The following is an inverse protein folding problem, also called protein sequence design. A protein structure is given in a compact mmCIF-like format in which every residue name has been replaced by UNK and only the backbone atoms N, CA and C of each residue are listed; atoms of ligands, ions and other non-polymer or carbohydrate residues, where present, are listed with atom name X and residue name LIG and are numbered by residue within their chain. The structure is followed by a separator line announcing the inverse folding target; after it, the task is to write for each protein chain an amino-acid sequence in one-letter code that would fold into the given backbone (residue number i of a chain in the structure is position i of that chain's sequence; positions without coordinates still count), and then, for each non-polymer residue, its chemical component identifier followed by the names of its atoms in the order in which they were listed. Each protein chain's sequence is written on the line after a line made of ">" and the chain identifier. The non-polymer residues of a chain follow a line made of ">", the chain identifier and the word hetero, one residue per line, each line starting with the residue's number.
data_IF_458666878494
#
_entry.id   IF_458666878494
#
_cell.length_a   1.000
_cell.length_b   1.000
_cell.length_c   1.000
_cell.angle_alpha   90.00
_cell.angle_beta   90.00
_cell.angle_gamma   90.00
#
_symmetry.space_group_name_H-M   'P 1'
#
loop_
_entity.id
_entity.type
_entity.pdbx_description
1 polymer ?
#
# COMPACT_ATOMS: atom_id res chain seq x y z
N UNK A 1 11.18 15.89 -14.66
CA UNK A 1 11.01 16.91 -15.58
C UNK A 1 10.34 18.20 -14.42
N UNK A 2 9.58 17.79 -13.74
CA UNK A 2 8.50 18.23 -12.79
C UNK A 2 9.19 18.71 -11.84
N UNK A 3 10.06 17.71 -11.16
CA UNK A 3 10.54 18.14 -9.83
C UNK A 3 12.38 18.87 -10.29
N UNK A 4 12.54 18.75 -11.08
CA UNK A 4 13.81 19.44 -11.62
C UNK A 4 13.39 20.84 -11.96
N UNK A 5 12.39 21.15 -12.22
CA UNK A 5 12.14 23.22 -12.06
C UNK A 5 11.59 23.53 -10.53
N UNK A 6 11.80 22.84 -9.15
CA UNK A 6 12.01 23.02 -8.16
C UNK A 6 13.06 23.94 -7.70
N UNK A 7 12.86 25.39 -7.46
CA UNK A 7 14.09 25.77 -6.47
C UNK A 7 14.30 25.41 -5.35
N UNK A 8 16.05 25.36 -5.45
CA UNK A 8 16.38 24.36 -4.17
C UNK A 8 15.60 24.94 -2.70
N UNK A 9 15.66 26.36 -3.02
CA UNK A 9 14.63 26.72 -1.67
C UNK A 9 13.88 26.39 -1.07
N UNK A 10 12.84 25.51 -2.59
CA UNK A 10 11.47 24.98 -1.82
C UNK A 10 12.05 23.38 -1.36
N UNK A 11 13.31 22.92 -1.42
CA UNK A 11 13.45 21.89 -1.02
C UNK A 11 13.96 21.91 0.76
N UNK A 12 13.77 21.36 1.28
CA UNK A 12 13.92 20.85 2.67
C UNK A 12 14.70 19.78 2.77
N UNK A 13 15.94 19.23 2.66
CA UNK A 13 16.45 17.63 3.17
C UNK A 13 15.90 17.45 4.43
N UNK A 14 15.64 16.03 4.76
CA UNK A 14 16.06 15.53 6.44
C UNK A 14 15.58 14.63 6.42
N UNK A 15 15.61 13.76 7.67
CA UNK A 15 15.71 12.25 8.20
C UNK A 15 15.03 11.93 9.01
N UNK A 16 13.86 11.30 8.87
CA UNK A 16 13.01 10.97 9.87
C UNK A 16 13.47 10.32 11.41
N UNK A 17 14.98 10.00 10.97
CA UNK A 17 15.42 8.65 11.89
C UNK A 17 16.22 10.19 13.13
N UNK A 18 16.41 11.06 12.21
CA UNK A 18 17.19 12.22 13.60
C UNK A 18 16.61 13.41 13.00
N UNK A 19 15.20 13.59 13.01
CA UNK A 19 14.76 15.05 12.57
C UNK A 19 14.55 16.13 13.21
N UNK A 20 15.57 15.92 14.11
CA UNK A 20 15.73 17.46 14.68
C UNK A 20 16.75 18.32 13.56
N UNK A 21 17.53 17.91 13.02
CA UNK A 21 18.22 18.47 11.95
C UNK A 21 17.12 19.54 10.83
N UNK A 22 16.05 18.90 10.72
CA UNK A 22 14.79 19.65 9.62
C UNK A 22 13.88 20.39 10.59
N UNK A 23 13.35 19.78 11.43
CA UNK A 23 12.24 19.94 12.38
C UNK A 23 12.57 21.69 12.79
N UNK A 24 13.66 22.16 13.09
CA UNK A 24 14.13 23.56 13.70
C UNK A 24 14.29 24.78 12.45
N UNK A 25 14.05 24.17 11.04
CA UNK A 25 14.20 24.84 9.59
C UNK A 25 13.06 26.03 10.04
N UNK A 26 13.19 27.35 9.46
CA UNK A 26 11.96 28.47 9.97
C UNK A 26 11.09 28.38 9.00
N UNK A 27 11.18 27.66 7.97
CA UNK A 27 10.20 27.07 6.68
C UNK A 27 9.31 26.35 6.90
N UNK A 28 9.11 25.42 8.04
CA UNK A 28 8.10 25.07 8.84
C UNK A 28 7.20 26.20 9.24
N UNK A 29 7.34 27.24 9.88
CA UNK A 29 6.68 27.66 10.45
C UNK A 29 5.97 28.36 9.62
N UNK A 30 5.52 28.52 8.20
CA UNK A 30 4.94 29.07 6.87
C UNK A 30 4.44 27.91 6.22
N UNK A 31 4.29 26.41 6.86
CA UNK A 31 3.87 25.48 6.04
C UNK A 31 2.08 25.80 6.42
N UNK A 32 1.28 25.71 5.55
CA UNK A 32 -0.37 25.31 5.60
C UNK A 32 -0.80 24.03 4.83
N UNK A 33 -0.05 23.65 4.82
CA UNK A 33 -0.64 22.36 4.70
C UNK A 33 0.67 20.95 4.37
N UNK A 34 -0.08 19.83 4.61
CA UNK A 34 1.20 19.01 4.68
C UNK A 34 0.76 17.21 4.41
N UNK A 35 1.29 16.99 3.54
CA UNK A 35 1.10 15.59 2.89
C UNK A 35 2.22 14.11 3.36
N UNK A 36 2.13 13.83 4.66
CA UNK A 36 2.70 12.46 5.24
C UNK A 36 2.83 11.37 4.74
N UNK A 37 3.90 11.24 3.56
CA UNK A 37 4.32 9.70 2.76
C UNK A 37 5.18 9.44 3.36
N UNK A 38 6.04 9.56 4.22
CA UNK A 38 7.11 9.29 4.26
C UNK A 38 7.00 7.76 5.49
N UNK A 39 7.56 6.82 5.24
CA UNK A 39 7.69 5.93 5.84
C UNK A 39 8.53 4.56 5.17
N UNK A 40 9.24 3.73 6.55
CA UNK A 40 9.62 2.29 5.96
C UNK A 40 8.76 1.52 5.77
N UNK A 41 8.30 1.61 4.13
CA UNK A 41 7.16 0.32 3.86
C UNK A 41 7.97 -0.96 3.63
N UNK A 42 8.88 -1.53 4.55
CA UNK A 42 9.11 -3.08 4.66
C UNK A 42 7.81 -3.84 5.06
N UNK A 43 8.30 -4.97 4.49
CA UNK A 43 7.31 -6.36 5.06
C UNK A 43 8.40 -7.44 6.02
N UNK A 44 9.56 -6.82 5.92
CA UNK A 44 10.50 -7.95 6.69
C UNK A 44 11.03 -7.05 8.11
N UNK A 45 11.85 -7.36 8.96
CA UNK A 45 12.27 -7.60 9.97
C UNK A 45 13.27 -5.81 10.08
N UNK A 46 13.00 -4.74 9.63
CA UNK A 46 13.59 -3.62 9.07
C UNK A 46 13.62 -3.04 10.50
N UNK A 47 14.55 -2.42 11.88
CA UNK A 47 14.89 -2.01 12.47
C UNK A 47 14.27 -0.13 12.91
N UNK A 48 13.90 0.07 11.36
CA UNK A 48 13.66 1.33 11.65
C UNK A 48 12.46 1.40 11.41
N UNK A 49 11.58 1.08 10.78
CA UNK A 49 10.35 1.05 10.92
C UNK A 49 9.80 1.60 12.02
N UNK A 50 9.67 1.20 13.34
CA UNK A 50 9.32 2.23 14.49
C UNK A 50 10.43 3.48 14.63
N UNK A 51 11.51 3.46 14.43
CA UNK A 51 12.27 4.34 14.53
C UNK A 51 11.72 5.73 13.17
N UNK A 52 11.22 5.63 12.18
CA UNK A 52 10.62 6.47 11.22
C UNK A 52 8.94 6.25 11.38
N UNK A 53 8.46 5.56 11.66
CA UNK A 53 7.56 5.20 11.35
C UNK A 53 6.49 6.18 12.26
N UNK A 54 6.86 5.56 13.43
CA UNK A 54 6.00 5.80 15.13
C UNK A 54 7.18 7.36 15.47
N UNK A 55 8.17 6.99 15.82
CA UNK A 55 8.69 8.13 16.79
C UNK A 55 8.91 9.06 16.40
N UNK A 56 9.71 9.48 14.65
CA UNK A 56 10.01 10.34 13.74
C UNK A 56 8.69 11.03 13.24
N UNK A 57 8.23 10.71 12.96
CA UNK A 57 6.65 10.82 12.25
C UNK A 57 5.98 11.59 13.33
N UNK A 58 6.06 10.82 14.93
CA UNK A 58 5.46 11.67 16.05
C UNK A 58 5.87 12.75 16.22
N UNK A 59 7.18 13.25 16.17
CA UNK A 59 8.39 14.26 16.61
C UNK A 59 8.12 15.51 15.27
N UNK A 60 7.76 15.25 14.49
CA UNK A 60 7.23 15.83 12.70
C UNK A 60 6.01 16.37 13.26
N UNK A 61 4.81 15.22 13.63
CA UNK A 61 3.43 15.32 13.85
C UNK A 61 3.23 16.72 15.19
N UNK A 62 4.29 16.96 16.22
CA UNK A 62 4.15 16.88 17.54
C UNK A 62 4.62 18.96 16.91
N UNK A 63 5.63 18.79 15.75
CA UNK A 63 6.46 20.37 15.35
C UNK A 63 4.92 21.23 14.43
N UNK A 64 4.30 20.08 13.81
CA UNK A 64 3.52 20.76 12.70
C UNK A 64 2.51 20.75 13.76
N UNK A 65 1.98 20.51 14.85
CA UNK A 65 0.85 20.88 16.00
C UNK A 65 0.92 22.39 16.41
N UNK A 66 2.21 22.84 16.34
CA UNK A 66 2.42 24.29 16.95
C UNK A 66 2.85 25.10 16.21
N UNK A 67 2.59 24.97 14.35
CA UNK A 67 2.61 25.88 13.63
C UNK A 67 1.11 26.46 13.10
N UNK A 68 1.20 27.84 13.65
CA UNK A 68 0.01 28.74 13.35
C UNK A 68 -1.18 28.45 12.29
N UNK A 69 0.08 28.60 10.96
CA UNK A 69 -0.65 28.89 9.61
C UNK A 69 -1.36 26.95 9.57
N UNK A 70 -1.26 26.53 10.02
CA UNK A 70 -1.09 24.98 9.77
C UNK A 70 -2.64 25.01 9.48
N UNK A 71 -3.13 24.54 8.30
CA UNK A 71 -4.97 24.29 7.89
C UNK A 71 -4.72 22.79 7.61
N UNK A 72 -4.15 22.29 7.14
CA UNK A 72 -4.05 20.65 6.84
C UNK A 72 -3.05 19.36 7.22
N UNK A 73 -3.25 18.71 7.75
CA UNK A 73 -1.92 17.44 8.36
C UNK A 73 -2.55 16.16 7.86
N UNK A 74 -2.10 15.72 6.22
CA UNK A 74 -2.78 14.60 5.67
C UNK A 74 -2.03 13.55 6.12
N UNK A 75 -1.74 12.69 7.01
CA UNK A 75 -1.24 11.28 7.18
C UNK A 75 -1.84 10.28 6.64
N UNK A 76 -0.28 9.82 5.48
CA UNK A 76 -0.85 8.62 4.78
C UNK A 76 -0.31 7.47 5.30
N UNK A 77 -1.36 6.38 5.80
CA UNK A 77 -1.74 5.43 6.72
C UNK A 77 -1.04 4.07 5.56
N UNK A 78 -2.20 2.94 5.64
CA UNK A 78 -2.63 2.35 5.17
C UNK A 78 -4.12 1.31 5.51
N UNK A 79 -4.55 1.04 4.72
CA UNK A 79 -6.01 0.22 5.04
C UNK A 79 -6.07 -0.90 5.71
N UNK A 80 -4.86 -1.69 5.64
CA UNK A 80 -3.95 -2.61 6.69
C UNK A 80 -4.05 -2.43 8.06
N UNK A 81 -4.03 -1.25 8.52
CA UNK A 81 -3.81 -0.40 9.71
C UNK A 81 -4.65 -0.96 10.59
N UNK A 82 -5.74 -1.75 10.36
CA UNK A 82 -7.10 -1.94 11.37
C UNK A 82 -7.12 -3.66 11.77
N UNK A 83 -5.86 -3.87 10.98
CA UNK A 83 -6.36 -5.48 10.95
C UNK A 83 -7.17 -6.10 11.33
N UNK A 84 -7.76 -6.36 9.83
CA UNK A 84 -9.13 -6.32 9.29
C UNK A 84 -9.27 -7.94 9.81
N UNK A 85 -10.46 -8.37 10.06
CA UNK A 85 -10.62 -9.58 10.08
C UNK A 85 -10.90 -10.12 8.66
N UNK A 86 -10.63 -11.55 8.41
CA UNK A 86 -11.05 -12.79 7.51
C UNK A 86 -12.40 -12.30 6.89
N UNK A 87 -12.81 -12.14 5.72
CA UNK A 87 -13.83 -12.29 4.93
C UNK A 87 -15.11 -11.05 4.77
N UNK A 88 -14.10 -9.70 5.51
CA UNK A 88 -15.36 -8.85 6.32
C UNK A 88 -15.11 -7.57 5.02
N UNK A 89 -16.17 -6.58 5.25
CA UNK A 89 -15.94 -5.41 4.48
C UNK A 89 -15.53 -4.49 5.61
N UNK A 90 -14.36 -3.93 5.48
CA UNK A 90 -13.72 -2.88 6.76
C UNK A 90 -14.52 -1.68 6.63
N UNK A 91 -15.24 -0.99 7.36
CA UNK A 91 -15.26 0.27 7.76
C UNK A 91 -14.78 1.37 7.93
N UNK A 92 -14.54 2.54 7.27
CA UNK A 92 -13.89 3.50 7.68
C UNK A 92 -14.20 4.14 9.50
N UNK A 93 -13.24 3.52 10.25
CA UNK A 93 -13.28 4.15 11.49
C UNK A 93 -11.97 4.30 12.03
N UNK A 94 -12.34 5.35 12.90
CA UNK A 94 -11.18 5.89 13.75
C UNK A 94 -10.69 5.00 14.78
N UNK A 95 -11.23 4.12 15.05
CA UNK A 95 -11.64 3.02 16.33
C UNK A 95 -10.80 2.11 15.98
N UNK A 96 -9.40 2.02 16.85
CA UNK A 96 -8.49 1.04 17.72
C UNK A 96 -8.80 -0.31 18.21
N UNK A 97 -8.28 -1.58 17.34
CA UNK A 97 -8.73 -2.70 18.32
C UNK A 97 -7.43 -2.63 19.29
N UNK A 98 -7.90 -2.44 20.54
CA UNK A 98 -6.63 -2.72 21.39
C UNK A 98 -5.35 -3.98 21.25
N UNK A 99 -6.26 -5.31 21.20
CA UNK A 99 -5.25 -6.60 21.01
C UNK A 99 -5.17 -6.76 19.50
N UNK A 100 -5.00 -6.16 18.43
CA UNK A 100 -5.17 -6.51 17.56
C UNK A 100 -3.95 -7.14 16.85
N UNK A 101 -3.81 -8.16 16.21
CA UNK A 101 -2.55 -9.08 16.03
C UNK A 101 -2.71 -8.63 14.54
N UNK A 102 -0.85 -8.52 14.32
CA UNK A 102 -0.70 -7.57 13.14
C UNK A 102 0.18 -8.48 12.55
N UNK A 103 -0.02 -9.06 11.23
CA UNK A 103 0.69 -9.62 10.22
C UNK A 103 2.01 -9.69 10.12
N UNK A 104 2.47 -7.95 10.23
CA UNK A 104 3.87 -7.52 9.89
C UNK A 104 4.28 -6.33 10.75
N UNK A 105 5.17 -5.63 11.52
CA UNK A 105 5.48 -4.46 12.12
C UNK A 105 5.11 -3.12 11.42
N UNK A 106 5.39 -3.50 9.68
CA UNK A 106 4.39 -2.13 9.08
C UNK A 106 3.05 -1.93 9.52
N UNK A 107 2.36 -2.92 9.50
CA UNK A 107 0.83 -2.56 9.96
C UNK A 107 0.73 -2.19 11.14
N UNK A 108 1.34 -2.74 12.09
CA UNK A 108 1.29 -2.57 13.17
C UNK A 108 1.76 -0.60 13.86
N UNK A 109 3.08 -0.43 13.27
CA UNK A 109 3.34 0.90 13.06
C UNK A 109 2.55 1.71 12.89
N UNK A 110 2.13 1.60 11.74
CA UNK A 110 0.99 2.63 11.07
C UNK A 110 -0.23 2.60 11.79
N UNK A 111 -0.78 1.76 12.15
CA UNK A 111 -1.99 1.61 13.57
C UNK A 111 -1.31 2.77 14.73
N UNK A 112 -0.26 2.55 15.07
CA UNK A 112 0.63 2.83 16.68
C UNK A 112 0.35 4.17 16.41
N UNK A 113 1.07 5.07 15.16
CA UNK A 113 1.36 6.31 15.05
C UNK A 113 -0.13 7.11 14.77
N UNK A 114 -1.54 6.76 14.33
CA UNK A 114 -2.58 6.97 14.08
C UNK A 114 -2.58 7.17 14.65
N UNK A 115 -2.53 6.07 16.08
CA UNK A 115 -3.23 6.34 17.47
C UNK A 115 -2.49 7.85 18.24
N UNK A 116 -1.23 7.43 18.11
CA UNK A 116 -0.61 8.57 18.86
C UNK A 116 -0.66 9.98 18.45
N UNK A 117 -1.15 10.10 17.19
CA UNK A 117 -1.09 11.44 16.22
C UNK A 117 -2.58 11.91 17.20
N UNK A 118 -3.78 10.93 17.11
CA UNK A 118 -5.45 11.99 17.46
C UNK A 118 -4.82 11.80 19.28
N UNK A 119 -3.91 11.16 20.27
CA UNK A 119 -4.15 11.05 21.80
C UNK A 119 -2.91 12.80 21.61
N UNK A 120 -2.05 12.44 21.15
CA UNK A 120 -0.95 13.13 21.92
C UNK A 120 -0.84 14.96 21.04
N UNK A 121 -1.88 14.80 19.70
CA UNK A 121 -2.02 15.96 19.24
C UNK A 121 -3.51 16.22 18.74
N UNK A 122 -4.02 16.76 19.97
CA UNK A 122 -5.25 16.90 19.43
C UNK A 122 -5.42 18.56 18.52
N UNK A 123 -4.73 19.05 18.74
CA UNK A 123 -4.87 20.83 18.27
C UNK A 123 -4.70 20.20 16.53
N UNK A 124 -3.80 19.10 16.14
CA UNK A 124 -3.03 19.15 14.56
C UNK A 124 -4.67 19.05 14.10
N UNK A 125 -4.70 19.68 12.42
CA UNK A 125 -5.76 20.13 11.67
C UNK A 125 -5.76 18.16 10.86
N UNK A 126 -5.53 16.90 11.67
CA UNK A 126 -5.18 15.51 11.10
C UNK A 126 -6.48 15.17 10.38
N UNK A 127 -6.20 14.19 9.29
CA UNK A 127 -6.74 13.78 8.00
C UNK A 127 -6.03 12.73 8.07
N UNK A 128 -6.56 11.12 8.37
CA UNK A 128 -5.87 9.82 7.82
C UNK A 128 -6.52 9.54 6.85
N UNK A 129 -5.62 9.59 5.43
CA UNK A 129 -5.79 8.60 4.38
C UNK A 129 -5.10 7.25 4.83
N UNK A 130 -6.09 6.04 4.11
CA UNK A 130 -5.63 4.92 4.75
C UNK A 130 -5.53 4.34 3.20
N UNK A 131 -4.80 4.27 1.88
CA UNK A 131 -4.79 3.43 0.60
C UNK A 131 -4.58 1.83 1.36
N UNK A 132 -5.40 1.10 0.67
CA UNK A 132 -5.09 -0.14 0.02
C UNK A 132 -4.23 -0.95 -0.85
N UNK A 133 -4.32 -1.71 -1.49
CA UNK A 133 -3.06 -2.24 -1.95
C UNK A 133 -2.52 -0.98 -3.01
N UNK A 134 -1.77 -0.87 -3.45
CA UNK A 134 -1.06 0.57 -4.68
C UNK A 134 -0.50 -0.22 -5.42
N UNK A 135 -1.15 -0.78 -6.58
CA UNK A 135 -0.15 -1.39 -7.66
C UNK A 135 -0.49 -0.50 -9.14
N UNK A 136 0.69 0.00 -9.62
CA UNK A 136 0.55 0.39 -11.32
C UNK A 136 -0.07 1.71 -11.52
N UNK A 137 0.10 2.37 -12.53
CA UNK A 137 -0.31 3.13 -12.87
C UNK A 137 -1.35 3.49 -14.02
N UNK A 138 -2.82 3.76 -14.03
CA UNK A 138 -3.45 3.33 -15.21
C UNK A 138 -3.42 3.60 -16.78
N UNK A 139 -1.93 4.48 -17.10
CA UNK A 139 -1.34 4.61 -18.42
C UNK A 139 0.01 4.28 -17.72
N UNK A 140 0.94 4.23 -17.17
CA UNK A 140 2.38 4.02 -16.87
C UNK A 140 2.39 2.22 -16.30
N UNK A 141 1.81 1.65 -15.94
CA UNK A 141 1.54 0.48 -15.75
C UNK A 141 2.80 0.30 -14.37
N UNK A 142 3.24 -0.62 -14.55
CA UNK A 142 4.13 -0.87 -13.33
C UNK A 142 5.61 -0.02 -13.42
N UNK A 143 5.43 1.24 -14.02
CA UNK A 143 6.80 1.73 -14.29
C UNK A 143 6.55 3.71 -12.85
N UNK A 144 7.30 3.89 -12.08
CA UNK A 144 8.94 3.03 -12.07
C UNK A 144 8.79 1.92 -11.33
N UNK A 145 7.53 1.46 -10.71
CA UNK A 145 7.44 0.31 -9.83
C UNK A 145 6.50 -0.67 -10.13
N UNK A 146 6.87 -1.80 -9.88
CA UNK A 146 5.61 -2.86 -10.13
C UNK A 146 5.15 -3.57 -8.78
N UNK A 147 5.43 -2.47 -7.84
CA UNK A 147 4.92 -2.69 -6.15
C UNK A 147 4.77 -4.52 -6.45
N UNK A 148 3.71 -4.74 -5.47
CA UNK A 148 3.46 -6.21 -5.69
C UNK A 148 2.98 -7.01 -6.74
N UNK A 149 3.14 -6.54 -8.24
CA UNK A 149 2.64 -7.21 -9.36
C UNK A 149 2.93 -8.23 -9.19
N UNK A 150 4.63 -8.50 -9.31
CA UNK A 150 4.99 -9.98 -9.03
C UNK A 150 4.26 -11.01 -8.08
N UNK A 151 3.46 -11.14 -7.81
CA UNK A 151 3.08 -12.05 -6.34
C UNK A 151 2.23 -12.25 -7.57
N UNK A 152 1.39 -11.65 -8.38
CA UNK A 152 -0.17 -12.48 -9.16
C UNK A 152 0.72 -13.02 -9.85
N UNK A 153 1.73 -12.50 -10.88
CA UNK A 153 2.40 -13.18 -11.74
C UNK A 153 3.16 -14.54 -11.15
N UNK A 154 3.43 -14.28 -10.28
CA UNK A 154 3.74 -15.76 -9.32
C UNK A 154 3.05 -16.84 -8.91
N UNK A 155 1.60 -16.48 -8.31
CA UNK A 155 1.02 -17.22 -7.97
C UNK A 155 0.38 -18.03 -9.32
N UNK A 156 0.20 -17.48 -10.58
CA UNK A 156 -0.23 -17.56 -11.56
C UNK A 156 0.48 -18.74 -12.32
N UNK A 157 1.96 -18.55 -12.27
CA UNK A 157 3.30 -19.25 -13.00
C UNK A 157 3.22 -20.17 -12.07
N UNK A 158 2.95 -20.79 -10.77
CA UNK A 158 2.87 -22.10 -9.67
C UNK A 158 1.69 -22.77 -10.27
N UNK A 159 0.16 -21.90 -11.07
CA UNK A 159 -0.70 -22.93 -10.82
C UNK A 159 -1.39 -23.21 -9.69
N UNK A 160 -0.87 -22.43 -8.40
CA UNK A 160 -0.79 -22.62 -7.28
C UNK A 160 -0.84 -21.24 -6.51
N UNK A 161 -1.64 -20.96 -5.48
CA UNK A 161 -1.48 -20.53 -4.02
C UNK A 161 -2.13 -20.39 -2.84
N UNK A 162 -1.90 -19.55 -1.66
CA UNK A 162 -2.17 -20.03 -0.30
C UNK A 162 -4.18 -19.36 -0.69
N UNK A 163 -4.26 -18.47 -1.28
CA UNK A 163 -5.82 -17.61 -1.44
C UNK A 163 -6.63 -18.79 -2.41
N UNK A 164 -7.25 -18.63 -2.43
CA UNK A 164 -8.58 -18.92 -3.12
C UNK A 164 -8.61 -18.45 -4.66
N UNK A 165 -8.86 -18.85 -6.11
CA UNK A 165 -9.72 -18.04 -7.09
C UNK A 165 -10.92 -16.90 -6.69
N UNK A 166 -11.70 -17.41 -6.01
CA UNK A 166 -12.83 -16.61 -5.72
C UNK A 166 -12.65 -15.77 -4.77
N UNK A 167 -11.61 -15.63 -4.11
CA UNK A 167 -11.44 -14.44 -3.06
C UNK A 167 -11.12 -13.56 -3.35
N UNK A 168 -10.92 -12.19 -2.81
CA UNK A 168 -11.25 -10.69 -3.47
C UNK A 168 -10.18 -10.47 -3.17
N UNK A 169 -9.27 -9.01 -3.67
CA UNK A 169 -8.17 -8.09 -3.16
C UNK A 169 -8.70 -6.83 -3.85
N UNK A 170 -8.50 -5.76 -3.02
CA UNK A 170 -8.77 -4.40 -2.94
C UNK A 170 -7.52 -4.20 -3.25
N UNK A 171 -7.30 -3.39 -4.46
CA UNK A 171 -6.25 -2.70 -5.48
C UNK A 171 -6.93 -1.66 -5.97
N UNK A 172 -5.83 -0.40 -6.09
CA UNK A 172 -5.77 0.92 -6.80
C UNK A 172 -4.70 0.91 -7.56
N UNK A 173 -4.87 2.19 -8.37
CA UNK A 173 -3.42 2.07 -9.16
C UNK A 173 -2.83 3.60 -8.38
N UNK A 174 -1.90 3.97 -8.66
CA UNK A 174 -0.84 4.78 -7.74
C UNK A 174 -1.84 6.70 -8.23
N UNK A 175 -1.96 6.71 -9.28
CA UNK A 175 -2.86 7.83 -9.76
C UNK A 175 -3.56 8.27 -9.64
N UNK A 176 -4.61 7.24 -9.28
CA UNK A 176 -6.07 6.95 -8.19
C UNK A 176 -5.91 7.40 -6.94
N UNK A 177 -4.93 6.82 -6.48
CA UNK A 177 -4.27 7.56 -4.64
C UNK A 177 -3.72 8.54 -4.53
N UNK A 178 -2.87 9.21 -6.01
CA UNK A 178 -2.57 10.78 -5.73
C UNK A 178 -3.61 11.69 -5.70
N UNK A 179 -4.79 11.65 -6.67
CA UNK A 179 -5.47 12.16 -7.16
C UNK A 179 -7.04 12.47 -5.48
N UNK A 180 -6.43 11.16 -5.14
CA UNK A 180 -7.89 10.95 -4.16
C UNK A 180 -6.66 12.18 -2.65
N UNK A 181 -5.37 11.35 -2.29
CA UNK A 181 -4.48 12.35 -1.37
C UNK A 181 -4.73 13.95 -1.82
N UNK A 182 -4.84 14.35 -3.07
CA UNK A 182 -4.48 15.95 -3.01
C UNK A 182 -6.19 16.51 -2.94
N UNK A 183 -7.30 15.60 -3.02
CA UNK A 183 -8.87 15.97 -2.65
C UNK A 183 -8.73 16.06 -1.61
N UNK A 184 -8.27 14.94 -0.72
CA UNK A 184 -7.90 15.30 0.84
C UNK A 184 -7.76 15.99 1.76
N UNK A 185 -6.35 16.78 0.72
CA UNK A 185 -5.95 17.79 1.17
C UNK A 185 -6.32 18.92 1.18
N UNK A 186 -7.57 19.35 0.22
CA UNK A 186 -8.31 20.12 0.06
C UNK A 186 -9.54 20.71 0.38
N UNK A 187 -10.07 19.28 0.73
CA UNK A 187 -11.46 19.26 0.81
C UNK A 187 -11.74 19.12 2.29
N UNK A 188 -12.78 20.84 2.88
CA UNK A 188 -13.27 20.47 4.06
C UNK A 188 -13.64 19.49 4.57
N UNK A 189 -14.46 18.78 4.08
CA UNK A 189 -15.21 17.21 4.57
C UNK A 189 -14.33 16.88 5.12
N UNK A 190 -13.14 16.78 4.68
CA UNK A 190 -12.12 15.40 5.09
C UNK A 190 -11.63 15.81 6.79
N UNK A 191 -11.96 16.99 7.04
CA UNK A 191 -11.34 17.47 8.47
C UNK A 191 -11.68 16.75 9.70
N UNK A 192 -10.31 15.52 10.43
CA UNK A 192 -10.70 14.96 11.57
C UNK A 192 -11.28 13.72 11.12
N UNK A 193 -11.45 13.22 9.81
CA UNK A 193 -11.91 12.07 8.87
C UNK A 193 -10.35 10.95 8.95
N UNK A 194 -11.10 9.64 9.07
CA UNK A 194 -10.23 8.61 8.60
C UNK A 194 -11.25 8.15 7.46
N UNK A 195 -10.13 8.19 6.63
CA UNK A 195 -10.80 8.00 4.88
C UNK A 195 -10.07 6.71 4.58
N UNK A 196 -10.24 5.59 3.72
CA UNK A 196 -10.05 4.95 2.73
C UNK A 196 -9.47 5.15 1.57
N UNK A 197 -8.39 4.99 1.01
CA UNK A 197 -8.43 5.55 -0.84
C UNK A 197 -8.54 3.69 -1.14
N UNK A 198 -9.45 2.81 -1.38
CA UNK A 198 -9.93 1.86 -2.21
C UNK A 198 -10.69 1.26 -2.77
N UNK A 199 -10.31 0.58 -3.64
CA UNK A 199 -11.15 -0.56 -4.80
C UNK A 199 -12.98 0.07 -4.47
N UNK A 200 -13.11 -0.63 -3.06
CA UNK A 200 -14.15 -0.41 -2.59
C UNK A 200 -15.08 -2.02 -2.84
N UNK A 201 -15.87 -2.15 -1.93
CA UNK A 201 -17.04 -3.58 -2.11
C UNK A 201 -17.32 -3.78 -3.75
N UNK A 202 -17.39 -2.64 -4.51
CA UNK A 202 -17.85 -2.61 -5.74
C UNK A 202 -16.87 -3.18 -6.85
N UNK A 203 -15.79 -2.39 -6.88
CA UNK A 203 -14.27 -2.57 -7.69
C UNK A 203 -13.49 -3.74 -7.32
N UNK A 204 -13.35 -4.08 -6.25
CA UNK A 204 -12.46 -4.97 -5.38
C UNK A 204 -12.77 -6.27 -6.28
N UNK A 205 -11.51 -6.79 -7.13
CA UNK A 205 -11.84 -7.83 -7.99
C UNK A 205 -11.44 -9.08 -7.34
N UNK A 206 -11.75 -10.40 -7.54
CA UNK A 206 -11.36 -11.82 -7.64
C UNK A 206 -10.08 -12.02 -8.04
N UNK A 207 -9.37 -13.18 -7.92
CA UNK A 207 -8.46 -13.46 -8.83
C UNK A 207 -8.59 -14.25 -9.55
N UNK A 208 -9.46 -14.71 -10.08
CA UNK A 208 -9.96 -15.01 -11.10
C UNK A 208 -10.38 -14.52 -12.22
N UNK A 209 -10.62 -12.72 -12.13
CA UNK A 209 -11.02 -11.90 -12.90
C UNK A 209 -9.48 -11.25 -13.41
N UNK A 210 -8.60 -11.58 -12.31
CA UNK A 210 -6.89 -11.19 -12.68
C UNK A 210 -6.07 -11.96 -13.72
N UNK A 211 -6.71 -13.48 -13.23
CA UNK A 211 -6.29 -14.57 -13.98
C UNK A 211 -6.42 -14.15 -15.63
N UNK A 212 -8.23 -14.14 -15.78
CA UNK A 212 -8.46 -13.88 -17.16
C UNK A 212 -7.82 -12.97 -17.94
N UNK A 213 -8.12 -11.59 -17.00
CA UNK A 213 -7.38 -10.67 -17.56
C UNK A 213 -5.77 -10.26 -17.93
N UNK A 214 -4.92 -10.85 -17.08
CA UNK A 214 -3.75 -11.19 -17.52
C UNK A 214 -3.59 -12.35 -18.48
N UNK A 215 -3.95 -13.49 -18.60
CA UNK A 215 -3.99 -14.20 -19.58
C UNK A 215 -4.37 -13.65 -20.92
N UNK A 216 -5.31 -12.79 -21.09
CA UNK A 216 -5.25 -11.86 -22.46
C UNK A 216 -4.63 -11.10 -22.69
N UNK A 217 -4.01 -10.35 -21.52
CA UNK A 217 -2.94 -9.53 -22.04
C UNK A 217 -1.58 -10.10 -22.10
N UNK A 218 -1.39 -11.91 -22.18
CA UNK A 218 -0.75 -12.19 -22.51
C UNK A 218 -0.50 -13.03 -23.66
N UNK A 219 -1.87 -13.27 -24.18
CA UNK A 219 -2.38 -13.64 -25.43
C UNK A 219 -2.23 -15.61 -24.99
N UNK A 220 -3.07 -15.71 -24.08
CA UNK A 220 -2.75 -17.16 -23.35
C UNK A 220 -3.86 -17.48 -22.96
N UNK A 221 -3.93 -18.78 -22.83
CA UNK A 221 -5.15 -19.44 -21.98
C UNK A 221 -5.04 -19.01 -20.47
N UNK A 222 -6.13 -18.79 -19.29
CA UNK A 222 -5.50 -18.25 -18.33
C UNK A 222 -5.58 -19.96 -17.44
N UNK A 223 -5.02 -19.96 -16.29
CA UNK A 223 -5.09 -20.98 -15.10
C UNK A 223 -6.35 -21.35 -15.54
N UNK A 224 -7.15 -21.05 -14.79
CA UNK A 224 -8.75 -21.47 -14.64
C UNK A 224 -8.52 -22.37 -13.44
N UNK A 225 -9.21 -23.72 -14.13
CA UNK A 225 -9.44 -24.98 -13.52
C UNK A 225 -7.94 -25.55 -12.62
N UNK A 226 -6.93 -25.50 -13.29
CA UNK A 226 -5.79 -26.12 -13.14
C UNK A 226 -5.08 -25.60 -12.17
N UNK A 227 -5.83 -24.73 -11.56
CA UNK A 227 -5.14 -23.38 -10.62
C UNK A 227 -5.91 -24.53 -8.99
N UNK A 228 -4.75 -24.84 -8.32
CA UNK A 228 -4.66 -25.17 -6.84
C UNK A 228 -4.58 -24.33 -5.71
N UNK A 229 -5.75 -23.86 -4.94
CA UNK A 229 -5.52 -23.73 -3.36
C UNK A 229 -4.55 -24.59 -2.62
N UNK A 230 -3.34 -24.39 -2.35
CA UNK A 230 -2.38 -25.23 -0.87
C UNK A 230 -2.25 -24.33 0.17
N UNK A 231 -1.48 -25.16 1.20
CA UNK A 231 -1.05 -25.01 2.30
C UNK A 231 0.02 -24.44 2.07
N UNK A 232 0.81 -23.38 3.15
CA UNK A 232 2.21 -22.53 2.74
C UNK A 232 3.02 -24.08 2.90
N UNK A 233 2.81 -24.91 3.38
CA UNK A 233 3.97 -26.45 3.69
C UNK A 233 3.97 -27.14 2.64
N UNK A 234 2.97 -27.10 1.54
CA UNK A 234 3.04 -27.44 0.46
C UNK A 234 3.54 -26.60 -0.86
N UNK A 235 3.45 -25.02 -0.18
CA UNK A 235 4.84 -24.22 -1.32
C UNK A 235 6.26 -24.73 -1.12
N UNK A 236 6.54 -24.83 0.69
CA UNK A 236 7.82 -25.22 0.78
C UNK A 236 8.74 -26.73 0.14
N UNK A 237 7.15 -27.55 0.08
CA UNK A 237 7.38 -28.83 -0.45
C UNK A 237 8.24 -28.62 -1.86
N UNK A 238 7.78 -27.60 -2.98
CA UNK A 238 8.23 -27.40 -4.41
C UNK A 238 9.19 -26.36 -4.07
N UNK A 239 10.35 -26.20 -3.21
CA UNK A 239 11.49 -25.28 -3.06
C UNK A 239 12.20 -25.61 -3.74
N UNK A 240 12.81 -26.96 -4.31
CA UNK A 240 13.24 -27.30 -5.32
C UNK A 240 13.14 -27.13 -6.60
N UNK A 241 12.00 -26.86 -6.78
CA UNK A 241 11.17 -26.77 -8.16
C UNK A 241 11.35 -24.89 -8.82
N UNK A 242 11.53 -24.34 -7.72
CA UNK A 242 11.18 -22.83 -7.92
C UNK A 242 12.24 -22.09 -8.58
N UNK A 243 13.76 -22.38 -9.07
CA UNK A 243 14.15 -21.99 -9.93
C UNK A 243 14.18 -22.35 -11.30
N UNK A 244 13.50 -24.22 -11.21
CA UNK A 244 13.06 -24.53 -12.96
C UNK A 244 11.88 -23.60 -13.11
N UNK A 245 10.69 -22.92 -12.09
CA UNK A 245 9.82 -22.22 -12.82
C UNK A 245 10.21 -20.99 -13.47
N UNK A 246 11.37 -20.08 -11.95
CA UNK A 246 11.49 -18.52 -12.00
C UNK A 246 12.52 -18.35 -13.10
N UNK A 247 14.19 -19.12 -13.06
CA UNK A 247 14.92 -19.14 -13.25
C UNK A 247 15.84 -18.75 -12.05
N UNK A 248 16.83 -18.48 -11.43
CA UNK A 248 17.85 -18.40 -11.22
C UNK A 248 17.43 -17.20 -9.78
N UNK A 249 17.19 -17.70 -8.83
CA UNK A 249 16.13 -17.19 -7.72
C UNK A 249 17.14 -17.56 -6.13
N UNK A 250 16.62 -16.19 -5.08
CA UNK A 250 16.54 -17.35 -3.81
C UNK A 250 15.67 -17.88 -3.06
N UNK A 251 15.56 -18.75 -3.21
CA UNK A 251 14.45 -19.94 -2.81
C UNK A 251 14.24 -19.75 -1.44
N UNK A 252 14.75 -19.03 -0.76
CA UNK A 252 14.80 -18.99 1.20
C UNK A 252 13.58 -17.56 0.83
N UNK A 253 14.37 -16.22 -0.03
CA UNK A 253 13.57 -15.33 -0.12
C UNK A 253 12.41 -15.19 -1.28
N UNK A 254 11.80 -16.13 -1.82
CA UNK A 254 10.76 -16.38 -2.38
C UNK A 254 9.64 -17.14 -1.30
N UNK A 255 10.31 -18.12 -0.67
CA UNK A 255 9.31 -18.51 0.40
C UNK A 255 8.82 -18.24 1.26
N UNK A 256 9.88 -16.95 1.81
CA UNK A 256 9.23 -15.93 2.54
C UNK A 256 8.15 -14.77 2.07
N UNK A 257 8.84 -14.63 0.64
CA UNK A 257 7.28 -13.86 0.06
C UNK A 257 6.33 -14.39 0.24
N UNK A 258 6.57 -15.48 -0.25
CA UNK A 258 5.13 -16.27 -0.17
C UNK A 258 4.34 -16.32 0.92
N UNK A 259 5.14 -16.89 1.67
CA UNK A 259 4.19 -16.94 2.92
C UNK A 259 3.83 -15.57 3.55
N UNK A 260 3.91 -14.59 3.33
CA UNK A 260 3.37 -13.24 3.46
C UNK A 260 2.45 -12.47 2.46
N UNK A 261 3.05 -12.98 1.79
CA UNK A 261 1.54 -12.04 0.61
C UNK A 261 0.62 -13.21 0.68
N UNK A 262 1.04 -14.54 0.96
CA UNK A 262 -0.66 -15.67 0.66
C UNK A 262 -1.32 -15.07 2.27
N UNK A 263 -0.89 -15.15 3.24
CA UNK A 263 -1.22 -14.95 4.59
C UNK A 263 -2.66 -13.29 4.09
N UNK A 264 -1.71 -12.18 3.46
CA UNK A 264 -2.75 -11.11 3.29
C UNK A 264 -3.62 -11.51 2.53
N UNK A 265 -3.19 -12.56 1.33
CA UNK A 265 -4.05 -12.67 -0.26
C UNK A 265 -5.41 -13.53 0.55
N UNK A 266 -5.04 -14.24 1.94
CA UNK A 266 -6.20 -15.23 2.56
C UNK A 266 -7.45 -14.61 3.40
N UNK A 267 -6.93 -13.28 3.67
CA UNK A 267 -7.88 -12.62 4.41
C UNK A 267 -8.97 -12.01 3.28
N UNK A 268 -8.61 -11.91 2.35
CA UNK A 268 -9.99 -11.98 1.19
C UNK A 268 -11.09 -10.82 1.87
N UNK A 269 -10.54 -9.36 1.77
CA UNK A 269 -11.00 -8.38 2.54
C UNK A 269 -11.17 -7.48 1.48
N UNK A 270 -12.31 -6.59 2.11
CA UNK A 270 -12.72 -5.33 1.06
C UNK A 270 -12.41 -4.21 2.30
N UNK A 271 -12.14 -2.98 1.58
CA UNK A 271 -12.27 -1.82 2.52
C UNK A 271 -13.44 -0.84 1.98
N UNK A 272 -13.98 -0.62 2.39
CA UNK A 272 -15.37 0.65 2.50
C UNK A 272 -15.03 2.04 1.89
N UNK A 273 -14.98 2.29 0.68
CA UNK A 273 -14.32 4.11 0.09
C UNK A 273 -16.09 5.25 -0.05
N UNK A 274 -17.01 4.83 0.78
CA UNK A 274 -18.02 5.84 0.88
C UNK A 274 -18.24 7.37 1.73
N UNK A 275 -16.60 7.84 2.24
CA UNK A 275 -16.53 8.93 2.08
C UNK A 275 -15.74 9.25 1.14
N UNK A 276 -14.68 8.30 0.87
CA UNK A 276 -13.89 8.90 -0.48
C UNK A 276 -15.23 9.53 -1.35
N UNK A 277 -16.19 8.81 -1.76
CA UNK A 277 -17.04 9.33 -3.08
C UNK A 277 -18.14 10.08 -2.31
N UNK A 278 -18.67 9.91 -1.14
CA UNK A 278 -19.44 10.89 -1.02
C UNK A 278 -18.69 12.54 -0.58
N UNK A 279 -17.50 12.97 -0.84
CA UNK A 279 -16.76 14.11 -0.74
C UNK A 279 -16.00 14.31 -2.40
N UNK A 280 -16.69 13.65 -2.93
CA UNK A 280 -16.78 13.74 -4.71
C UNK A 280 -15.42 13.21 -5.79
N UNK A 281 -15.01 12.57 -4.79
CA UNK A 281 -13.97 11.23 -5.59
C UNK A 281 -15.03 10.26 -6.86
N UNK A 282 -14.23 10.38 -7.94
CA UNK A 282 -14.82 9.51 -8.91
C UNK A 282 -14.48 8.06 -7.98
N UNK A 283 -15.57 7.16 -8.66
CA UNK A 283 -14.98 5.40 -8.32
C UNK A 283 -14.25 5.11 -8.81
N UNK A 284 -13.29 4.47 -8.68
CA UNK A 284 -11.64 4.18 -8.90
C UNK A 284 -11.94 3.04 -9.61
N UNK A 285 -10.83 2.80 -10.96
CA UNK A 285 -10.86 1.93 -11.51
C UNK A 285 -10.64 0.56 -11.32
N UNK A 286 -11.26 -0.47 -11.44
CA UNK A 286 -10.94 -1.89 -11.45
C UNK A 286 -9.47 -2.00 -12.02
N UNK A 287 -9.14 -3.33 -10.66
CA UNK A 287 -7.77 -3.64 -11.46
C UNK A 287 -7.32 -4.47 -12.90
N UNK A 288 -8.70 -5.10 -13.04
CA UNK A 288 -8.57 -5.35 -14.13
C UNK A 288 -8.28 -4.47 -15.60
N UNK A 289 -8.88 -3.03 -15.17
CA UNK A 289 -9.41 -2.26 -16.13
C UNK A 289 -7.87 -1.92 -17.05
N UNK A 290 -6.73 -1.78 -15.95
CA UNK A 290 -5.71 -1.35 -16.70
C UNK A 290 -4.28 -2.56 -16.12
N UNK A 291 -4.78 -3.70 -15.77
CA UNK A 291 -3.75 -4.31 -15.99
C UNK A 291 -2.48 -5.32 -16.91
N UNK A 292 -3.59 -5.24 -18.09
CA UNK A 292 -3.15 -4.72 -19.23
C UNK A 292 -1.64 -3.92 -19.57
N UNK A 293 -1.47 -2.52 -18.88
CA UNK A 293 -0.45 -2.00 -18.97
C UNK A 293 0.35 -2.34 -18.03
N UNK A 294 0.07 -3.21 -16.88
CA UNK A 294 0.58 -3.73 -16.21
C UNK A 294 2.01 -4.70 -16.46
N UNK A 295 1.06 -5.42 -17.34
CA UNK A 295 1.68 -6.88 -17.98
C UNK A 295 2.68 -6.13 -19.32
N UNK A 296 2.09 -5.49 -19.86
CA UNK A 296 3.18 -4.83 -21.00
C UNK A 296 4.60 -3.85 -20.44
N UNK A 297 4.20 -3.30 -19.28
CA UNK A 297 5.62 -2.92 -18.72
C UNK A 297 6.57 -3.70 -17.70
N UNK A 298 5.83 -4.93 -17.32
CA UNK A 298 6.92 -6.02 -17.07
C UNK A 298 7.27 -6.77 -18.18
N UNK A 299 6.88 -7.04 -19.15
CA UNK A 299 7.32 -7.60 -20.15
C UNK A 299 8.97 -8.11 -20.22
N UNK A 300 9.15 -9.41 -19.96
CA UNK A 300 10.89 -9.60 -20.51
C UNK A 300 11.43 -9.85 -18.67
N UNK A 301 10.76 -9.17 -17.84
CA UNK A 301 11.29 -9.40 -16.08
C UNK A 301 10.90 -10.53 -15.81
N UNK A 302 11.81 -11.27 -15.13
CA UNK A 302 11.74 -12.05 -14.62
C UNK A 302 11.52 -11.90 -13.28
N UNK A 303 10.39 -12.92 -12.25
CA UNK A 303 9.88 -12.75 -10.75
C UNK A 303 10.64 -11.99 -10.19
N UNK A 304 11.93 -12.93 -10.27
CA UNK A 304 12.95 -12.36 -8.94
C UNK A 304 13.56 -10.64 -9.67
N UNK A 305 13.96 -10.74 -10.40
CA UNK A 305 14.24 -9.11 -11.51
C UNK A 305 13.07 -8.30 -10.66
N UNK A 306 11.71 -8.52 -10.73
CA UNK A 306 10.62 -7.48 -10.15
C UNK A 306 10.98 -7.27 -8.64
N UNK A 307 10.94 -8.56 -7.98
CA UNK A 307 11.02 -8.80 -6.26
C UNK A 307 12.43 -7.79 -5.80
N UNK A 308 13.39 -7.65 -6.57
CA UNK A 308 14.50 -7.04 -6.61
C UNK A 308 14.51 -5.58 -5.60
N UNK A 309 13.11 -5.16 -6.71
CA UNK A 309 12.91 -3.92 -6.42
C UNK A 309 12.31 -3.32 -5.16
N UNK A 310 11.04 -4.21 -4.57
CA UNK A 310 10.42 -4.07 -3.24
C UNK A 310 11.45 -4.42 -2.30
N UNK A 311 12.15 -4.94 -2.06
CA UNK A 311 13.31 -6.10 -1.04
C UNK A 311 15.09 -5.08 -0.76
N UNK A 312 14.84 -4.14 -1.19
CA UNK A 312 15.95 -3.46 -1.20
C UNK A 312 16.23 -2.43 -0.07
#
# INVERSE_FOLDING_TARGET
>A
EKLAALSPQNILLGDLVEPEAFLNDPRLDQVTHVINCAAVASFGNNPLIWKVNVEGTLKFARKMACVGSLQRFLHVGTAMSCSPEPDSLVAESAEFREHAEHLVEYTHSKSTIERLMQQECPTLPLVIARPSIVVGHTHHGCQPSSSIFWVFSMGLMLQKFMCSMEDRIDVIPVDYCADALLMLLSSPLARGEVVHISAGEENSVRFADIDSAMASALEQAPVGNKYAQVSYETLVQMRRELKNIFGPCNERLMLKAMRLYGAFATLNVRFSNDKLLSMGMPKPPRFTDYIERCVQTTRGLTIPQQMAVDFK
#
